data_IF_801946029411
#
_entry.id   IF_801946029411
#
_cell.length_a   1.000
_cell.length_b   1.000
_cell.length_c   1.000
_cell.angle_alpha   90.00
_cell.angle_beta   90.00
_cell.angle_gamma   90.00
#
_symmetry.space_group_name_H-M   'P 1'
#
loop_
_entity.id
_entity.type
_entity.pdbx_description
1 polymer ?
#
# COMPACT_ATOMS: atom_id res chain seq x y z
N UNK A 1 -0.08 28.83 -26.56
CA UNK A 1 -1.61 27.42 -26.64
C UNK A 1 -1.05 26.47 -25.90
N UNK A 2 -1.91 26.93 -24.38
CA UNK A 2 -1.82 25.58 -23.10
C UNK A 2 -2.98 24.60 -24.15
N UNK A 3 -1.54 23.40 -24.52
CA UNK A 3 -2.29 22.39 -24.35
C UNK A 3 -3.20 22.17 -23.23
N UNK A 4 -4.63 21.46 -23.43
CA UNK A 4 -5.17 21.17 -22.05
C UNK A 4 -4.78 19.63 -21.72
N UNK A 5 -3.47 19.44 -21.04
CA UNK A 5 -2.95 17.99 -20.68
C UNK A 5 -4.33 17.30 -20.37
N UNK A 6 -4.43 16.04 -20.40
CA UNK A 6 -5.68 15.36 -19.55
C UNK A 6 -4.74 14.55 -18.47
N UNK A 7 -5.15 14.52 -17.39
CA UNK A 7 -5.12 13.94 -15.86
C UNK A 7 -6.43 12.82 -15.64
N UNK A 8 -6.08 11.67 -16.27
CA UNK A 8 -7.51 10.67 -15.85
C UNK A 8 -7.14 10.66 -14.15
N UNK A 9 -8.36 10.22 -13.23
CA UNK A 9 -8.65 10.18 -12.29
C UNK A 9 -8.82 9.04 -11.98
N UNK A 10 -8.15 7.53 -11.64
CA UNK A 10 -8.71 6.48 -11.36
C UNK A 10 -9.43 6.18 -9.89
N UNK A 11 -9.88 5.68 -9.37
CA UNK A 11 -10.26 5.84 -7.69
C UNK A 11 -12.08 4.93 -8.18
N UNK A 12 -12.07 4.16 -6.65
CA UNK A 12 -13.20 3.39 -6.18
C UNK A 12 -14.21 4.00 -6.47
N UNK A 13 -15.45 3.60 -7.48
CA UNK A 13 -16.64 4.27 -7.61
C UNK A 13 -17.54 3.49 -6.60
N UNK A 14 -17.89 3.73 -5.67
CA UNK A 14 -18.68 3.48 -4.73
C UNK A 14 -20.18 4.12 -5.08
N UNK A 15 -21.74 3.32 -4.42
CA UNK A 15 -22.79 3.65 -5.04
C UNK A 15 -23.03 5.14 -4.82
N UNK A 16 -23.79 6.17 -4.97
CA UNK A 16 -24.34 7.19 -4.43
C UNK A 16 -23.97 7.60 -3.13
N UNK A 17 -23.91 8.66 -2.65
CA UNK A 17 -24.05 8.46 -1.17
C UNK A 17 -23.00 8.03 -0.47
N UNK A 18 -22.72 6.83 -0.81
CA UNK A 18 -21.51 6.24 0.04
C UNK A 18 -20.41 6.92 0.17
N UNK A 19 -19.54 6.24 1.31
CA UNK A 19 -18.56 7.20 2.05
C UNK A 19 -17.39 6.91 1.09
N UNK A 20 -17.48 5.69 0.23
CA UNK A 20 -16.37 5.54 -0.56
C UNK A 20 -16.37 6.43 -1.78
N UNK A 21 -17.97 7.05 -2.37
CA UNK A 21 -18.22 7.89 -3.59
C UNK A 21 -17.76 9.34 -2.72
N UNK A 22 -17.80 9.56 -1.63
CA UNK A 22 -17.83 10.84 -0.94
C UNK A 22 -16.18 11.13 -0.72
N UNK A 23 -15.27 10.24 -0.63
CA UNK A 23 -14.04 9.96 0.11
C UNK A 23 -13.74 10.68 -1.23
N UNK A 24 -13.62 9.49 -2.89
CA UNK A 24 -12.91 9.46 -3.36
C UNK A 24 -13.90 10.81 -4.71
N UNK A 25 -14.74 11.65 -4.51
CA UNK A 25 -14.87 12.46 -4.32
C UNK A 25 -13.82 14.15 -3.68
N UNK A 26 -14.24 13.64 -3.05
CA UNK A 26 -13.13 14.95 -2.10
C UNK A 26 -12.01 14.50 -2.34
N UNK A 27 -11.08 13.26 -2.50
CA UNK A 27 -9.65 13.16 -3.43
C UNK A 27 -9.49 14.46 -4.47
N UNK A 28 -10.24 13.65 -5.07
CA UNK A 28 -10.27 14.18 -7.33
C UNK A 28 -10.54 15.67 -6.72
N UNK A 29 -11.44 16.56 -6.09
CA UNK A 29 -11.49 17.83 -6.13
C UNK A 29 -10.85 18.77 -5.21
N UNK A 30 -10.24 18.32 -3.79
CA UNK A 30 -9.78 18.95 -3.19
C UNK A 30 -8.28 18.67 -3.19
N UNK A 31 -7.97 17.69 -3.83
CA UNK A 31 -6.33 17.12 -3.64
C UNK A 31 -5.64 17.02 -5.13
N UNK A 32 -6.36 16.22 -5.98
CA UNK A 32 -5.68 15.65 -7.49
C UNK A 32 -5.91 17.04 -8.25
N UNK A 33 -7.18 17.65 -8.43
CA UNK A 33 -7.14 18.67 -9.36
C UNK A 33 -6.68 19.98 -8.86
N UNK A 34 -6.79 20.32 -8.04
CA UNK A 34 -5.98 21.75 -7.45
C UNK A 34 -4.48 21.52 -6.73
N UNK A 35 -4.02 20.20 -7.41
CA UNK A 35 -2.63 20.11 -7.64
C UNK A 35 -1.87 20.05 -8.61
N UNK A 36 -2.47 18.75 -9.88
CA UNK A 36 -2.43 19.09 -11.30
C UNK A 36 -3.05 20.44 -12.38
N UNK A 37 -3.55 21.43 -11.40
CA UNK A 37 -4.58 22.79 -12.01
C UNK A 37 -3.15 23.57 -13.20
N UNK A 38 -2.45 23.80 -12.01
CA UNK A 38 -1.09 24.86 -12.01
C UNK A 38 -0.74 24.25 -13.17
N UNK A 39 -0.51 22.81 -13.51
CA UNK A 39 0.30 22.48 -14.42
C UNK A 39 -0.57 22.10 -16.27
N UNK A 40 -1.05 22.75 -16.31
CA UNK A 40 -2.24 22.88 -17.24
C UNK A 40 -2.95 21.79 -17.10
N UNK A 41 -3.36 20.79 -15.95
CA UNK A 41 -4.00 19.60 -16.45
C UNK A 41 -5.65 19.67 -16.09
N UNK A 42 -6.46 18.79 -17.03
CA UNK A 42 -7.47 18.53 -16.64
C UNK A 42 -8.14 17.33 -16.27
N UNK A 43 -8.47 17.49 -15.15
CA UNK A 43 -8.92 15.83 -14.41
C UNK A 43 -10.61 15.49 -15.10
N UNK A 44 -10.10 14.14 -15.42
CA UNK A 44 -11.44 13.43 -15.81
C UNK A 44 -11.71 12.32 -14.78
N UNK A 45 -12.59 11.50 -14.61
CA UNK A 45 -13.15 10.41 -14.21
C UNK A 45 -14.34 9.66 -14.55
N UNK A 46 -14.14 8.26 -14.80
CA UNK A 46 -14.83 7.36 -15.53
C UNK A 46 -16.31 7.68 -15.32
N UNK A 47 -17.08 7.99 -14.24
CA UNK A 47 -18.41 8.17 -14.05
C UNK A 47 -18.43 9.69 -14.57
N UNK A 48 -17.53 10.64 -14.77
CA UNK A 48 -18.09 11.68 -15.62
C UNK A 48 -18.24 11.85 -17.00
N UNK A 49 -18.13 10.47 -18.00
CA UNK A 49 -17.64 10.09 -19.21
C UNK A 49 -18.76 9.88 -19.54
N UNK A 50 -19.83 10.71 -20.60
CA UNK A 50 -20.76 10.93 -21.61
C UNK A 50 -21.42 10.74 -22.74
N UNK A 51 -20.22 9.21 -23.01
CA UNK A 51 -20.05 8.98 -24.57
C UNK A 51 -20.88 7.65 -24.45
N UNK A 52 -21.16 7.39 -25.71
CA UNK A 52 -21.99 5.97 -25.79
C UNK A 52 -20.51 4.89 -25.93
N UNK A 53 -20.71 4.12 -25.56
CA UNK A 53 -20.37 3.02 -25.64
C UNK A 53 -19.60 1.90 -24.58
N UNK A 54 -19.21 0.89 -24.12
CA UNK A 54 -19.04 0.13 -23.02
C UNK A 54 -17.61 0.94 -21.96
N UNK A 55 -18.15 1.55 -20.65
CA UNK A 55 -17.58 2.43 -19.41
C UNK A 55 -16.19 1.22 -19.59
N UNK A 56 -15.99 0.15 -19.49
CA UNK A 56 -14.79 -0.78 -19.25
C UNK A 56 -14.01 -0.50 -20.61
N UNK A 57 -14.31 0.11 -21.49
CA UNK A 57 -13.75 0.32 -23.36
C UNK A 57 -12.69 1.75 -22.98
N UNK A 58 -13.76 2.54 -22.57
CA UNK A 58 -13.50 4.04 -22.94
C UNK A 58 -13.04 4.02 -21.16
N UNK A 59 -12.89 3.27 -20.43
CA UNK A 59 -11.90 3.32 -19.41
C UNK A 59 -10.45 3.11 -19.67
N UNK A 60 -10.03 1.90 -20.33
CA UNK A 60 -8.78 1.63 -20.84
C UNK A 60 -8.35 2.54 -22.07
N UNK A 61 -9.33 2.93 -22.54
CA UNK A 61 -8.30 3.92 -23.76
C UNK A 61 -8.22 5.66 -23.11
N UNK A 62 -8.48 5.67 -21.87
CA UNK A 62 -8.35 6.73 -20.77
C UNK A 62 -7.13 6.66 -20.34
N UNK A 63 -7.20 5.35 -19.55
CA UNK A 63 -5.84 4.58 -19.03
C UNK A 63 -4.50 4.65 -20.07
N UNK A 64 -4.91 4.74 -21.25
CA UNK A 64 -3.94 4.44 -22.00
C UNK A 64 -3.56 6.02 -22.95
N UNK A 65 -4.03 6.61 -22.90
CA UNK A 65 -4.06 7.98 -23.75
C UNK A 65 -4.02 9.11 -22.81
N UNK A 66 -4.12 9.17 -22.37
CA UNK A 66 -3.78 10.15 -20.89
C UNK A 66 -2.75 10.22 -20.83
N UNK A 67 -2.20 12.13 -20.60
CA UNK A 67 -0.61 12.20 -20.47
C UNK A 67 -0.30 12.08 -19.18
N UNK A 68 -1.39 12.05 -18.05
CA UNK A 68 -0.81 11.46 -16.94
C UNK A 68 -2.26 10.56 -16.44
N UNK A 69 -1.82 9.62 -15.43
CA UNK A 69 -3.06 8.78 -14.53
C UNK A 69 -2.89 8.99 -13.23
N UNK A 70 -3.68 9.25 -12.08
CA UNK A 70 -3.48 9.16 -10.70
C UNK A 70 -4.23 8.17 -10.47
N UNK A 71 -4.20 7.47 -9.63
CA UNK A 71 -4.61 6.22 -9.24
C UNK A 71 -4.88 5.91 -7.75
N UNK A 72 -6.03 5.96 -6.65
CA UNK A 72 -6.23 5.81 -5.71
C UNK A 72 -6.50 4.95 -5.26
N UNK A 73 -6.02 3.96 -4.61
CA UNK A 73 -5.89 2.84 -3.80
C UNK A 73 -6.42 2.57 -2.78
N UNK A 74 -7.20 3.35 -2.25
CA UNK A 74 -7.73 3.18 -0.91
C UNK A 74 -8.67 2.10 -0.75
N UNK A 75 -8.91 1.50 0.25
CA UNK A 75 -9.91 0.18 0.11
C UNK A 75 -9.93 -1.51 -0.45
N UNK A 76 -8.20 -1.02 -1.57
CA UNK A 76 -8.02 -2.47 -2.28
C UNK A 76 -8.42 -2.55 -3.46
N UNK A 77 -9.50 -1.23 -4.00
CA UNK A 77 -10.08 -1.81 -5.05
C UNK A 77 -9.64 -2.47 -5.75
N UNK A 78 -9.84 -3.84 -5.97
CA UNK A 78 -9.46 -5.09 -7.59
C UNK A 78 -9.47 -4.39 -9.03
N UNK A 79 -10.20 -3.27 -9.64
CA UNK A 79 -10.62 -2.47 -10.25
C UNK A 79 -9.59 -1.80 -10.57
N UNK A 80 -9.37 -0.76 -9.30
CA UNK A 80 -8.17 0.31 -9.58
C UNK A 80 -6.86 -0.10 -9.67
N UNK A 81 -6.58 -1.16 -9.39
CA UNK A 81 -5.62 -2.21 -9.69
C UNK A 81 -5.35 -2.80 -11.03
N UNK A 82 -6.34 -3.07 -11.25
CA UNK A 82 -6.57 -3.36 -13.13
C UNK A 82 -6.27 -2.82 -13.50
N UNK A 83 -6.81 -1.16 -13.80
CA UNK A 83 -6.54 -0.72 -14.75
C UNK A 83 -5.02 0.56 -14.30
N UNK A 84 -4.36 0.39 -13.24
CA UNK A 84 -3.58 0.57 -13.09
C UNK A 84 -2.40 -0.25 -13.55
N UNK A 85 -2.29 -1.13 -13.54
CA UNK A 85 -1.80 -2.18 -14.34
C UNK A 85 -1.29 -1.95 -15.49
N UNK A 86 -2.86 -2.01 -16.70
CA UNK A 86 -2.74 -1.24 -17.65
C UNK A 86 -2.02 -0.45 -17.73
N UNK A 87 -2.58 1.08 -17.41
CA UNK A 87 -1.23 2.09 -17.07
C UNK A 87 0.20 1.50 -17.22
N UNK A 88 0.92 0.78 -15.99
CA UNK A 88 2.08 0.68 -16.07
C UNK A 88 2.37 -0.37 -17.52
N UNK A 89 1.46 -1.42 -18.17
CA UNK A 89 2.13 -1.68 -19.36
C UNK A 89 2.39 -0.80 -20.70
N UNK A 90 1.89 0.53 -20.59
CA UNK A 90 1.79 1.33 -21.47
C UNK A 90 3.42 1.97 -21.43
N UNK A 91 3.51 2.54 -20.08
CA UNK A 91 5.31 3.14 -19.85
C UNK A 91 5.13 4.55 -19.15
N UNK A 92 3.42 5.12 -19.63
CA UNK A 92 3.36 6.62 -19.39
C UNK A 92 3.11 6.92 -17.77
N UNK A 93 3.53 8.21 -17.69
CA UNK A 93 3.57 8.63 -16.06
C UNK A 93 2.08 8.70 -15.26
N UNK A 94 2.64 8.25 -14.26
CA UNK A 94 1.44 7.83 -13.00
C UNK A 94 1.86 8.44 -11.48
N UNK A 95 0.99 8.73 -11.32
CA UNK A 95 0.85 8.94 -9.27
C UNK A 95 0.02 8.21 -9.17
N UNK A 96 0.96 7.47 -7.78
CA UNK A 96 -0.30 6.42 -7.13
C UNK A 96 -0.04 6.85 -5.83
N UNK A 97 -1.64 7.09 -5.00
CA UNK A 97 -2.23 7.40 -3.49
C UNK A 97 -3.00 6.30 -2.93
N UNK A 98 -2.51 6.34 -1.42
CA UNK A 98 -3.43 5.84 -0.95
C UNK A 98 -3.83 6.20 0.09
N UNK A 99 -4.75 6.13 0.99
CA UNK A 99 -5.33 6.83 2.35
C UNK A 99 -4.27 6.40 3.27
N UNK A 100 -3.20 7.76 4.23
CA UNK A 100 -2.75 7.40 5.23
C UNK A 100 -2.83 6.06 6.20
N UNK A 101 -4.42 6.12 6.29
CA UNK A 101 -4.38 5.06 7.42
C UNK A 101 -4.52 3.75 7.41
N UNK A 102 -3.89 3.34 6.21
CA UNK A 102 -4.07 2.11 5.55
C UNK A 102 -2.54 1.86 4.55
N UNK A 103 -2.27 0.41 4.76
CA UNK A 103 -1.52 -0.25 4.42
C UNK A 103 -1.20 -0.23 2.95
N UNK A 104 0.31 0.32 2.40
CA UNK A 104 0.40 -0.43 1.14
C UNK A 104 0.49 -1.80 0.47
N UNK A 105 0.06 -2.75 -0.02
CA UNK A 105 -0.04 -3.92 -0.57
C UNK A 105 1.17 -4.41 -1.15
N UNK A 106 1.42 -5.71 -0.70
CA UNK A 106 2.91 -5.96 -0.85
C UNK A 106 3.58 -5.94 -2.53
N UNK A 107 2.66 -6.07 -3.65
CA UNK A 107 2.84 -6.49 -4.65
C UNK A 107 3.36 -5.13 -5.42
N UNK A 108 2.97 -3.93 -4.63
CA UNK A 108 3.48 -2.29 -5.02
C UNK A 108 3.69 -1.76 -3.77
N UNK A 109 4.80 -2.15 -2.78
CA UNK A 109 5.45 -1.25 -2.21
C UNK A 109 6.41 -0.99 -2.55
N UNK A 110 7.42 -1.53 -3.38
CA UNK A 110 8.88 -1.54 -4.09
C UNK A 110 8.24 -0.03 -5.17
N UNK A 111 6.77 0.38 -5.67
CA UNK A 111 6.30 1.57 -6.04
C UNK A 111 5.97 2.81 -5.30
N UNK A 112 6.69 3.89 -5.20
CA UNK A 112 6.95 5.22 -5.07
C UNK A 112 4.95 5.32 -4.47
N UNK A 113 4.35 5.28 -3.41
CA UNK A 113 3.10 5.75 -3.23
C UNK A 113 3.21 6.90 -2.66
N UNK A 114 2.40 7.73 -2.65
CA UNK A 114 2.08 9.11 -2.13
C UNK A 114 0.53 8.77 -0.90
N UNK A 115 1.25 8.80 0.50
CA UNK A 115 0.06 8.26 1.39
C UNK A 115 -0.34 9.87 1.44
N UNK A 116 -2.21 9.67 1.49
CA UNK A 116 -2.94 11.66 1.61
C UNK A 116 -3.95 11.33 2.78
N UNK A 117 -4.24 12.22 3.30
CA UNK A 117 -5.47 12.51 4.15
C UNK A 117 -6.34 13.61 3.76
N UNK A 118 -7.22 13.96 4.35
CA UNK A 118 -7.96 14.58 4.03
C UNK A 118 -8.28 15.81 5.08
N UNK A 119 -7.67 15.92 5.92
CA UNK A 119 -7.41 17.15 7.13
C UNK A 119 -6.84 18.49 6.26
N UNK A 120 -7.13 19.52 6.47
CA UNK A 120 -6.42 20.08 5.61
C UNK A 120 -4.97 20.87 5.45
N UNK A 121 -4.26 20.46 6.36
CA UNK A 121 -2.76 19.97 6.65
C UNK A 121 -1.90 19.18 5.53
N UNK A 122 -2.91 17.75 5.89
CA UNK A 122 -2.77 16.44 5.31
C UNK A 122 -2.88 16.74 3.78
N UNK A 123 -3.81 17.23 3.26
CA UNK A 123 -4.06 17.69 2.08
C UNK A 123 -3.27 18.62 1.62
N UNK A 124 -2.97 19.76 2.01
CA UNK A 124 -1.88 20.47 1.39
C UNK A 124 -0.79 19.95 1.52
N UNK A 125 -0.24 19.18 2.16
CA UNK A 125 1.23 18.20 2.35
C UNK A 125 1.30 17.09 1.21
N UNK A 126 -0.05 16.41 0.76
CA UNK A 126 -0.18 15.71 -0.38
C UNK A 126 0.07 16.36 -1.55
N UNK A 127 -0.81 17.80 -1.76
CA UNK A 127 -0.55 18.44 -3.21
C UNK A 127 0.45 18.85 -3.13
N UNK A 128 1.78 19.28 -2.10
CA UNK A 128 3.12 19.62 -2.67
C UNK A 128 3.66 18.05 -3.29
N UNK A 129 3.23 16.92 -2.60
CA UNK A 129 3.97 15.80 -3.02
C UNK A 129 3.55 15.19 -4.36
N UNK A 130 2.41 15.61 -5.43
CA UNK A 130 1.83 15.53 -6.61
C UNK A 130 2.88 16.47 -6.93
N UNK A 131 2.55 18.25 -6.80
CA UNK A 131 3.33 18.59 -7.67
C UNK A 131 4.95 18.59 -7.67
N UNK A 132 5.50 17.92 -6.75
CA UNK A 132 6.89 17.56 -6.62
C UNK A 132 7.20 16.05 -8.00
N UNK A 133 5.83 15.44 -7.91
CA UNK A 133 6.39 13.97 -8.82
C UNK A 133 5.93 14.62 -9.98
N UNK A 134 5.28 15.96 -10.42
CA UNK A 134 4.55 17.04 -11.87
C UNK A 134 6.28 17.31 -12.51
N UNK A 135 6.94 17.51 -11.41
CA UNK A 135 7.44 18.81 -12.04
C UNK A 135 8.93 17.53 -12.53
N UNK A 136 9.22 16.44 -11.44
CA UNK A 136 9.83 15.45 -12.21
C UNK A 136 9.19 14.97 -13.69
N UNK A 137 8.11 14.80 -13.66
CA UNK A 137 7.48 14.25 -14.87
C UNK A 137 7.78 15.04 -16.13
N UNK A 138 7.50 16.98 -15.98
CA UNK A 138 8.19 17.65 -16.70
C UNK A 138 9.14 17.35 -17.52
N UNK A 139 10.06 17.01 -16.82
CA UNK A 139 11.95 17.11 -16.96
C UNK A 139 11.94 16.12 -17.46
N UNK A 140 12.41 16.33 -19.10
CA UNK A 140 12.62 15.66 -19.78
C UNK A 140 13.85 14.14 -19.98
N UNK A 141 14.49 14.64 -18.84
CA UNK A 141 15.57 13.86 -18.28
C UNK A 141 14.98 12.79 -17.14
N UNK A 142 13.78 12.93 -16.87
CA UNK A 142 13.47 11.98 -15.78
C UNK A 142 13.19 10.71 -16.53
N UNK A 143 13.91 9.48 -16.05
CA UNK A 143 13.58 7.55 -16.51
C UNK A 143 12.76 7.78 -15.11
N UNK A 144 11.29 7.38 -15.78
CA UNK A 144 10.11 6.87 -14.79
C UNK A 144 10.36 5.68 -14.35
N UNK A 145 10.61 4.78 -13.06
CA UNK A 145 10.24 3.66 -12.61
C UNK A 145 8.92 2.65 -12.87
N UNK A 146 8.75 1.81 -13.81
CA UNK A 146 7.71 1.25 -14.16
C UNK A 146 7.83 -0.23 -13.99
N UNK A 147 7.57 -0.72 -13.31
CA UNK A 147 7.70 -2.26 -13.39
C UNK A 147 7.33 -3.22 -14.62
N UNK A 148 6.61 -2.43 -15.38
CA UNK A 148 6.33 -3.56 -16.40
C UNK A 148 6.96 -2.93 -17.32
N UNK A 149 7.82 -1.63 -17.65
CA UNK A 149 8.56 -1.11 -18.71
C UNK A 149 10.32 -1.82 -18.28
N UNK A 150 10.57 -1.88 -16.90
CA UNK A 150 11.67 -2.56 -16.63
C UNK A 150 11.99 -3.67 -16.98
N UNK A 151 10.66 -4.72 -16.47
CA UNK A 151 10.72 -6.34 -16.95
C UNK A 151 10.85 -6.48 -18.90
N UNK A 152 10.40 -5.19 -19.32
CA UNK A 152 10.32 -5.50 -21.16
C UNK A 152 11.78 -4.98 -21.51
N UNK A 153 12.28 -4.36 -20.92
CA UNK A 153 13.56 -3.73 -21.28
C UNK A 153 14.19 -4.43 -21.15
N UNK A 154 14.47 -5.48 -19.64
CA UNK A 154 15.32 -6.46 -19.70
C UNK A 154 15.06 -7.23 -19.86
N UNK A 155 14.15 -8.00 -20.98
CA UNK A 155 14.00 -8.84 -22.12
C UNK A 155 14.48 -8.63 -23.32
N UNK A 156 14.18 -7.59 -23.97
CA UNK A 156 14.52 -6.74 -25.09
C UNK A 156 16.40 -6.86 -25.42
N UNK A 157 16.67 -6.40 -23.91
CA UNK A 157 18.43 -6.28 -23.73
C UNK A 157 18.60 -7.68 -24.03
N UNK A 158 18.08 -8.63 -23.00
CA UNK A 158 18.54 -10.09 -23.75
C UNK A 158 18.60 -11.03 -24.82
N UNK A 159 17.21 -10.63 -25.82
CA UNK A 159 17.14 -10.96 -27.11
C UNK A 159 17.85 -10.72 -27.80
N UNK A 160 18.54 -8.94 -27.22
CA UNK A 160 19.36 -8.98 -28.50
C UNK A 160 20.37 -9.04 -28.91
N UNK A 161 20.82 -9.47 -30.00
CA UNK A 161 21.99 -9.61 -30.95
C UNK A 161 23.19 -9.35 -30.61
N UNK A 162 23.15 -8.16 -30.00
CA UNK A 162 24.66 -7.28 -29.81
C UNK A 162 24.97 -7.57 -28.53
N UNK A 163 26.06 -8.50 -28.56
CA UNK A 163 27.01 -8.96 -26.90
C UNK A 163 26.65 -7.66 -25.94
N UNK A 164 27.01 -6.74 -26.19
CA UNK A 164 26.67 -5.01 -24.78
C UNK A 164 25.61 -5.42 -24.53
N UNK A 165 24.84 -5.37 -25.27
CA UNK A 165 23.20 -5.34 -24.34
C UNK A 165 23.22 -6.65 -23.83
N UNK A 166 23.24 -7.55 -24.01
CA UNK A 166 23.46 -9.09 -23.15
C UNK A 166 24.03 -8.73 -22.33
N UNK A 167 25.95 -8.02 -21.83
CA UNK A 167 26.00 -8.31 -20.97
C UNK A 167 25.39 -7.00 -19.96
N UNK A 168 24.80 -6.17 -20.42
CA UNK A 168 23.96 -5.29 -19.74
C UNK A 168 22.82 -5.76 -18.64
N UNK A 169 22.29 -6.51 -19.84
CA UNK A 169 21.47 -7.29 -19.23
C UNK A 169 21.46 -8.45 -17.73
N UNK A 170 22.80 -8.96 -18.20
CA UNK A 170 23.27 -9.62 -17.18
C UNK A 170 23.65 -8.94 -15.94
N UNK A 171 24.27 -7.70 -16.19
CA UNK A 171 25.16 -6.76 -15.27
C UNK A 171 23.69 -6.41 -14.22
N UNK A 172 22.31 -5.95 -14.71
CA UNK A 172 21.50 -5.34 -14.34
C UNK A 172 20.57 -6.30 -13.51
N UNK A 173 20.61 -8.18 -14.01
CA UNK A 173 19.94 -8.82 -13.38
C UNK A 173 20.66 -9.32 -11.87
N UNK A 174 21.93 -8.96 -12.33
CA UNK A 174 22.91 -8.98 -11.23
C UNK A 174 22.73 -8.02 -9.79
N UNK A 175 22.43 -6.91 -10.16
CA UNK A 175 22.26 -5.68 -9.61
C UNK A 175 20.96 -5.84 -8.59
N UNK A 176 19.57 -6.38 -9.38
CA UNK A 176 18.47 -6.27 -9.00
C UNK A 176 18.27 -8.00 -7.68
N UNK A 177 19.52 -9.00 -8.70
CA UNK A 177 19.54 -9.49 -7.19
C UNK A 177 20.66 -9.20 -5.90
N UNK A 178 21.20 -8.30 -6.53
CA UNK A 178 22.03 -7.90 -5.18
C UNK A 178 21.35 -6.62 -4.07
N UNK A 179 20.34 -6.25 -4.55
CA UNK A 179 19.42 -5.51 -4.04
C UNK A 179 18.41 -6.09 -3.31
N UNK A 180 17.86 -7.03 -3.94
CA UNK A 180 16.66 -8.42 -3.25
C UNK A 180 17.54 -9.00 -1.79
N UNK A 181 19.17 -8.61 -2.12
CA UNK A 181 19.67 -9.66 -0.87
C UNK A 181 19.99 -8.49 0.43
N UNK A 182 20.07 -7.47 -0.67
CA UNK A 182 20.56 -6.12 0.88
C UNK A 182 19.43 -5.96 2.01
N UNK A 183 18.09 -5.55 1.12
CA UNK A 183 17.02 -5.70 1.41
C UNK A 183 16.41 -6.83 2.67
N UNK A 184 17.14 -7.89 2.35
CA UNK A 184 16.80 -8.74 3.05
C UNK A 184 17.72 -9.01 4.21
N UNK A 185 18.26 -8.16 4.13
CA UNK A 185 19.53 -8.41 4.94
C UNK A 185 19.85 -7.07 5.96
N UNK A 186 18.82 -5.82 5.53
CA UNK A 186 18.73 -4.54 6.04
C UNK A 186 17.53 -5.27 7.13
N UNK A 187 16.41 -5.95 6.39
CA UNK A 187 14.90 -6.67 6.91
C UNK A 187 16.26 -7.12 8.01
N UNK A 188 16.79 -8.05 8.33
CA UNK A 188 17.77 -8.87 9.13
C UNK A 188 18.59 -8.36 10.06
N UNK A 189 19.13 -6.58 9.36
CA UNK A 189 19.87 -6.10 10.45
C UNK A 189 19.24 -4.72 11.70
N UNK A 190 18.13 -4.59 11.52
CA UNK A 190 16.96 -4.02 11.73
C UNK A 190 16.73 -5.23 12.85
N UNK A 191 15.83 -6.33 13.07
CA UNK A 191 16.12 -7.29 13.76
C UNK A 191 17.19 -7.81 14.80
N UNK A 192 18.62 -7.44 14.25
CA UNK A 192 19.68 -7.71 14.92
C UNK A 192 20.26 -6.27 16.21
N UNK A 193 20.31 -5.37 15.62
CA UNK A 193 19.97 -3.97 16.26
C UNK A 193 18.91 -3.60 17.57
N UNK A 194 17.65 -4.07 17.49
CA UNK A 194 16.67 -4.33 18.20
C UNK A 194 17.02 -5.32 19.25
N UNK A 195 17.92 -6.70 19.05
CA UNK A 195 17.93 -7.51 20.19
C UNK A 195 19.55 -7.26 20.94
N UNK A 196 20.21 -6.24 20.34
CA UNK A 196 21.24 -5.79 21.16
C UNK A 196 21.54 -4.48 22.22
N UNK A 197 20.48 -3.52 22.21
CA UNK A 197 19.98 -2.74 23.13
C UNK A 197 19.84 -2.78 24.89
N UNK A 198 20.62 -3.16 25.91
CA UNK A 198 20.10 -3.09 27.15
C UNK A 198 19.58 -2.61 27.91
N UNK A 199 18.43 -2.35 28.28
CA UNK A 199 17.34 -1.52 28.83
C UNK A 199 16.78 -0.35 28.16
N UNK A 200 15.82 -0.81 27.42
CA UNK A 200 14.74 0.00 26.99
C UNK A 200 13.25 -0.42 27.21
N UNK A 201 13.30 -0.22 28.48
CA UNK A 201 11.57 -0.61 28.96
C UNK A 201 10.49 0.39 28.30
N UNK A 202 9.71 -0.58 27.79
CA UNK A 202 8.53 -0.14 28.15
C UNK A 202 7.87 0.98 27.07
N UNK A 203 7.55 1.51 26.18
CA UNK A 203 7.16 2.38 25.39
C UNK A 203 6.84 1.88 24.35
N UNK A 204 5.41 1.68 23.94
CA UNK A 204 4.70 1.23 23.20
C UNK A 204 4.23 2.72 22.69
N UNK A 205 4.28 2.67 21.12
CA UNK A 205 3.96 4.01 20.77
C UNK A 205 2.86 4.24 20.39
N UNK A 206 2.50 5.61 20.04
CA UNK A 206 1.44 6.27 19.95
C UNK A 206 0.13 6.17 18.95
N UNK A 207 0.75 5.09 17.89
CA UNK A 207 -0.02 4.48 17.01
C UNK A 207 -0.20 3.12 17.05
N UNK A 208 0.65 2.16 18.22
CA UNK A 208 0.40 1.00 18.64
C UNK A 208 -1.09 1.29 19.67
N UNK A 209 -1.39 2.14 20.15
CA UNK A 209 -2.46 2.09 21.69
C UNK A 209 -4.06 2.15 20.09
N UNK A 210 -3.58 3.51 19.40
CA UNK A 210 -4.86 3.36 18.56
C UNK A 210 -5.29 2.02 18.23
N UNK A 211 -4.49 1.12 17.52
CA UNK A 211 -4.82 -0.28 17.65
C UNK A 211 -5.65 -1.05 18.21
N UNK A 212 -4.86 -0.71 19.73
CA UNK A 212 -6.07 -1.81 20.96
C UNK A 212 -7.21 -1.14 20.66
N UNK A 213 -7.39 -0.04 20.78
CA UNK A 213 -8.17 0.37 20.60
C UNK A 213 -9.77 0.22 20.13
N UNK A 214 -9.20 -0.24 19.00
CA UNK A 214 -10.65 -0.86 17.78
C UNK A 214 -11.01 -2.05 17.98
N UNK A 215 -10.30 -3.10 18.66
CA UNK A 215 -10.45 -4.46 19.42
C UNK A 215 -11.45 -4.36 19.81
N UNK A 216 -12.81 -5.22 20.03
CA UNK A 216 -13.90 -6.11 20.65
C UNK A 216 -13.44 -6.23 22.17
N UNK A 217 -14.16 -6.10 22.95
CA UNK A 217 -14.05 -6.43 24.32
C UNK A 217 -13.08 -7.67 24.81
N UNK A 218 -14.08 -8.47 23.85
CA UNK A 218 -13.33 -9.92 23.95
C UNK A 218 -12.11 -10.19 23.67
N UNK A 219 -12.10 -9.67 22.10
CA UNK A 219 -10.17 -9.60 21.01
C UNK A 219 -9.06 -8.82 22.53
N UNK A 220 -9.82 -7.80 22.90
CA UNK A 220 -8.71 -7.06 24.18
C UNK A 220 -8.15 -7.78 25.03
N UNK A 221 -9.29 -8.62 25.54
CA UNK A 221 -9.07 -9.72 26.86
C UNK A 221 -8.59 -10.67 26.46
N UNK A 222 -8.67 -11.23 25.20
CA UNK A 222 -7.69 -12.30 24.68
C UNK A 222 -6.46 -12.13 24.67
N UNK A 223 -5.92 -10.86 24.00
CA UNK A 223 -4.82 -10.08 24.02
C UNK A 223 -4.23 -9.74 24.46
N UNK A 224 -4.91 -9.39 25.88
CA UNK A 224 -3.69 -8.83 27.01
C UNK A 224 -3.54 -10.12 27.94
N UNK A 225 -4.50 -11.55 28.09
CA UNK A 225 -4.01 -12.96 28.66
C UNK A 225 -2.63 -13.52 27.78
N UNK A 226 -2.93 -13.30 26.53
CA UNK A 226 -1.83 -13.61 25.55
C UNK A 226 -0.49 -12.91 26.12
N UNK A 227 -0.44 -11.73 26.29
CA UNK A 227 0.53 -10.39 26.44
C UNK A 227 0.91 -10.77 27.87
N UNK A 228 0.07 -11.27 28.61
CA UNK A 228 0.52 -11.32 30.39
C UNK A 228 1.45 -12.42 30.57
N UNK A 229 0.61 -13.70 29.81
CA UNK A 229 1.46 -15.28 29.38
C UNK A 229 2.46 -14.93 28.78
N UNK A 230 3.04 -14.16 28.12
CA UNK A 230 4.25 -13.71 27.30
C UNK A 230 5.43 -13.22 28.19
N UNK A 231 6.40 -13.97 28.60
CA UNK A 231 6.85 -13.32 29.67
C UNK A 231 8.29 -12.91 28.45
N UNK A 232 9.16 -11.38 29.03
CA UNK A 232 10.09 -10.71 28.95
C UNK A 232 10.53 -10.94 27.52
N UNK A 233 10.53 -11.98 26.72
CA UNK A 233 11.02 -12.40 25.99
C UNK A 233 10.48 -12.61 24.86
N UNK A 234 8.86 -12.12 25.24
CA UNK A 234 8.32 -12.35 24.01
C UNK A 234 7.99 -13.72 23.12
N UNK A 235 8.33 -14.69 24.14
CA UNK A 235 8.27 -16.10 23.66
C UNK A 235 6.88 -16.52 23.38
N UNK A 236 6.68 -17.49 22.09
CA UNK A 236 5.37 -17.58 21.69
C UNK A 236 4.41 -18.44 23.02
N UNK A 237 3.06 -18.64 22.90
CA UNK A 237 2.44 -19.57 24.55
C UNK A 237 1.48 -20.15 23.56
N UNK A 238 1.84 -21.54 24.29
CA UNK A 238 0.86 -22.56 24.06
C UNK A 238 -0.71 -22.59 24.70
N UNK A 239 -1.76 -22.32 23.55
CA UNK A 239 -2.79 -22.65 23.61
C UNK A 239 -3.49 -23.02 24.91
N UNK A 240 -3.19 -23.99 25.48
CA UNK A 240 -3.00 -24.79 26.79
C UNK A 240 -3.14 -23.48 27.77
N UNK A 241 -2.23 -22.51 27.82
CA UNK A 241 -1.85 -22.01 28.87
C UNK A 241 -3.18 -20.56 28.42
N UNK A 242 -3.38 -20.54 27.39
CA UNK A 242 -4.34 -19.63 27.12
C UNK A 242 -5.49 -19.24 27.31
N UNK A 243 -6.13 -21.08 27.05
CA UNK A 243 -7.68 -21.37 27.24
C UNK A 243 -8.00 -21.69 28.33
N UNK A 244 -7.28 -22.08 29.75
CA UNK A 244 -8.04 -21.74 30.92
C UNK A 244 -8.01 -20.74 31.47
N UNK A 245 -6.92 -19.37 31.10
CA UNK A 245 -7.53 -18.09 31.88
C UNK A 245 -8.65 -17.33 31.35
N UNK A 246 -8.58 -17.63 29.53
CA UNK A 246 -9.89 -16.94 29.20
C UNK A 246 -11.35 -17.63 29.55
N UNK A 247 -11.57 -18.88 30.14
CA UNK A 247 -12.65 -19.81 30.31
C UNK A 247 -12.85 -19.14 32.08
N UNK A 248 -11.53 -18.89 32.67
CA UNK A 248 -12.02 -18.20 33.92
C UNK A 248 -12.56 -17.12 34.25
N UNK A 249 -12.68 -16.31 33.37
CA UNK A 249 -12.95 -14.95 32.42
C UNK A 249 -14.34 -14.93 31.89
N UNK A 250 -14.78 -15.95 31.64
CA UNK A 250 -16.39 -16.29 31.18
C UNK A 250 -16.43 -16.40 29.60
N UNK A 251 -15.21 -16.71 29.14
CA UNK A 251 -15.22 -16.99 27.74
C UNK A 251 -16.07 -18.48 27.39
N UNK A 252 -16.46 -19.18 26.33
CA UNK A 252 -17.10 -20.27 26.09
C UNK A 252 -15.87 -20.98 25.04
N UNK A 253 -15.14 -21.87 25.12
CA UNK A 253 -14.14 -22.20 24.01
C UNK A 253 -14.21 -21.95 22.88
N UNK A 254 -15.27 -22.24 22.16
CA UNK A 254 -15.55 -22.31 21.09
C UNK A 254 -15.10 -20.63 20.50
N UNK A 255 -15.82 -19.68 21.38
CA UNK A 255 -15.75 -18.32 20.94
C UNK A 255 -14.15 -17.61 21.49
N UNK A 256 -13.75 -18.61 22.79
CA UNK A 256 -11.97 -18.04 22.48
C UNK A 256 -11.41 -18.86 20.97
N UNK A 257 -11.77 -19.91 20.51
CA UNK A 257 -10.67 -20.10 19.37
C UNK A 257 -11.21 -19.21 18.05
N UNK A 258 -12.75 -18.63 17.93
CA UNK A 258 -13.10 -17.70 17.06
C UNK A 258 -12.07 -16.49 17.06
N UNK A 259 -12.02 -16.35 18.53
CA UNK A 259 -11.64 -14.59 18.91
C UNK A 259 -9.49 -14.58 18.27
N UNK A 260 -9.12 -16.16 18.36
CA UNK A 260 -7.83 -16.35 18.00
C UNK A 260 -8.07 -16.49 16.83
N UNK A 261 -8.85 -16.43 15.83
CA UNK A 261 -8.58 -16.26 14.48
C UNK A 261 -8.69 -14.93 14.17
N UNK A 262 -10.01 -14.69 14.53
CA UNK A 262 -9.95 -13.01 14.22
C UNK A 262 -8.96 -12.08 14.48
N UNK A 263 -8.19 -12.30 16.17
CA UNK A 263 -6.90 -11.53 16.30
C UNK A 263 -5.74 -11.87 15.25
N UNK A 264 -5.64 -13.28 14.84
CA UNK A 264 -4.94 -13.52 13.64
C UNK A 264 -4.77 -13.34 12.37
N UNK A 265 -6.19 -13.16 11.87
CA UNK A 265 -6.52 -12.81 10.56
C UNK A 265 -6.18 -10.89 10.53
N UNK A 266 -6.46 -9.96 11.62
CA UNK A 266 -6.30 -9.00 11.01
C UNK A 266 -4.73 -8.45 11.79
N UNK A 267 -4.00 -9.42 12.04
CA UNK A 267 -2.73 -8.98 12.49
C UNK A 267 -2.10 -8.94 13.55
N UNK A 268 -2.99 -9.13 14.37
CA UNK A 268 -2.55 -9.17 16.11
C UNK A 268 -1.33 -9.89 16.78
N UNK A 269 -1.65 -11.46 16.15
CA UNK A 269 -1.35 -12.68 16.47
C UNK A 269 -0.59 -13.26 15.45
N UNK A 270 0.47 -14.01 15.47
CA UNK A 270 1.45 -14.90 14.52
C UNK A 270 0.70 -16.04 15.31
N UNK A 271 0.95 -17.41 14.57
CA UNK A 271 0.92 -18.86 15.38
C UNK A 271 1.97 -19.43 14.47
N UNK A 272 3.24 -19.43 15.40
CA UNK A 272 4.56 -20.09 14.52
C UNK A 272 4.14 -21.82 14.29
N UNK A 273 3.74 -22.87 15.38
CA UNK A 273 3.54 -23.62 14.72
C UNK A 273 1.93 -24.05 15.63
N UNK A 274 0.91 -25.28 15.19
CA UNK A 274 -0.35 -25.36 15.91
C UNK A 274 -0.37 -25.07 17.12
N UNK A 275 -1.51 -24.46 17.40
CA UNK A 275 -1.90 -24.20 18.82
C UNK A 275 -0.66 -23.74 19.98
N UNK A 276 0.27 -22.67 19.43
CA UNK A 276 1.01 -21.79 19.50
C UNK A 276 0.74 -20.48 18.97
N UNK A 277 0.88 -19.29 19.86
CA UNK A 277 0.23 -18.19 19.97
C UNK A 277 1.27 -16.96 20.06
N UNK A 278 1.64 -15.81 19.36
CA UNK A 278 2.56 -14.92 19.76
C UNK A 278 1.92 -13.65 19.27
N UNK A 279 2.02 -12.47 20.07
CA UNK A 279 1.69 -11.28 19.81
C UNK A 279 2.48 -10.61 18.77
N UNK A 280 1.62 -10.04 17.67
CA UNK A 280 2.88 -9.23 16.63
C UNK A 280 3.53 -7.79 17.56
N UNK A 281 3.10 -7.35 18.30
CA UNK A 281 3.31 -6.31 19.11
C UNK A 281 3.97 -6.62 20.13
#
# INVERSE_FOLDING_TARGET
MNENKECFFIAPIGDEGSEVRKRSNKVMEYIVKEAVSDYGYSVTRADQMDQPGSITSQVIQKTVGSELVVADLTGHNPNVFYELAVRHATGEPYIQLIKSTESIPFDISDLRTIQYGLKVDEADQTREQIRGHLESIEDEDTEFDNPISESAEMQSLRESADPADQNLAEILQTMYRLDNRMEKLESGMMDLDFKSMPGSGNRISSSQESQIESLTPEERLLFSIIKDVQNENQEPVPKDDIIPIAKNQGMSENRIKNVLKELMMDGYLYQPDDGIYKTIY
#
